data_IF_576302105866
#
_entry.id   IF_576302105866
#
_cell.length_a   1.000
_cell.length_b   1.000
_cell.length_c   1.000
_cell.angle_alpha   90.00
_cell.angle_beta   90.00
_cell.angle_gamma   90.00
#
_symmetry.space_group_name_H-M   'P 1'
#
loop_
_entity.id
_entity.type
_entity.pdbx_description
1 polymer ?
#
# COMPACT_ATOMS: atom_id res chain seq x y z
N UNK A 1 35.30 -39.58 -18.73
CA UNK A 1 35.50 -38.01 -17.81
C UNK A 1 33.91 -37.41 -17.56
N UNK A 2 33.48 -37.16 -17.03
CA UNK A 2 32.30 -37.45 -16.25
C UNK A 2 31.55 -36.17 -17.23
N UNK A 3 30.21 -36.23 -17.15
CA UNK A 3 29.22 -35.36 -17.66
C UNK A 3 29.11 -34.03 -17.17
N UNK A 4 29.10 -32.93 -17.13
CA UNK A 4 28.86 -31.27 -16.30
C UNK A 4 27.77 -31.65 -15.64
N UNK A 5 28.00 -31.10 -14.45
CA UNK A 5 26.68 -31.19 -13.62
C UNK A 5 25.75 -30.46 -14.21
N UNK A 6 24.53 -31.27 -14.19
CA UNK A 6 23.15 -30.82 -14.54
C UNK A 6 22.76 -29.68 -13.53
N UNK A 7 22.40 -28.29 -13.98
CA UNK A 7 21.94 -27.46 -13.59
C UNK A 7 20.78 -27.85 -12.93
N UNK A 8 21.08 -27.78 -11.49
CA UNK A 8 20.11 -28.11 -10.40
C UNK A 8 19.05 -26.75 -10.59
N UNK A 9 18.26 -27.18 -11.51
CA UNK A 9 16.87 -25.86 -12.18
C UNK A 9 16.24 -25.57 -10.58
N UNK A 10 16.24 -24.52 -9.90
CA UNK A 10 15.05 -24.47 -8.95
C UNK A 10 13.84 -24.38 -9.62
N UNK A 11 13.04 -24.86 -8.28
CA UNK A 11 11.91 -25.13 -9.33
C UNK A 11 10.96 -24.39 -10.10
N UNK A 12 10.86 -24.87 -11.30
CA UNK A 12 10.22 -24.48 -12.38
C UNK A 12 9.06 -23.82 -11.70
N UNK A 13 8.93 -22.28 -12.38
CA UNK A 13 7.91 -21.23 -12.30
C UNK A 13 6.43 -22.12 -12.73
N UNK A 14 5.59 -21.99 -12.75
CA UNK A 14 4.52 -22.69 -12.74
C UNK A 14 4.08 -21.61 -14.18
N UNK A 15 3.93 -21.81 -15.09
CA UNK A 15 3.46 -20.63 -16.59
C UNK A 15 1.64 -20.77 -16.41
N UNK A 16 1.70 -20.07 -15.82
CA UNK A 16 -0.05 -20.13 -15.90
C UNK A 16 -0.53 -18.98 -17.19
N UNK A 17 -1.33 -19.71 -18.18
CA UNK A 17 -1.91 -18.90 -19.42
C UNK A 17 -3.44 -17.93 -18.37
N UNK A 18 -3.34 -16.67 -19.11
CA UNK A 18 -4.53 -15.89 -18.43
C UNK A 18 -5.85 -16.50 -18.91
N UNK A 19 -6.46 -16.76 -18.20
CA UNK A 19 -8.24 -17.43 -18.89
C UNK A 19 -9.13 -15.97 -19.52
N UNK A 20 -8.06 -14.69 -19.30
CA UNK A 20 -9.22 -13.66 -19.96
C UNK A 20 -8.08 -12.92 -21.23
N UNK A 21 -6.76 -13.35 -21.16
CA UNK A 21 -5.94 -12.41 -22.52
C UNK A 21 -5.49 -13.79 -23.00
N UNK A 22 -6.04 -14.55 -24.06
CA UNK A 22 -5.43 -15.83 -24.37
C UNK A 22 -3.61 -15.61 -24.85
N UNK A 23 -2.83 -15.82 -24.65
CA UNK A 23 -1.57 -15.20 -24.83
C UNK A 23 -0.73 -14.93 -23.85
N UNK A 24 -1.05 -13.87 -22.47
CA UNK A 24 -0.25 -13.72 -21.87
C UNK A 24 0.16 -14.78 -20.98
N UNK A 25 0.99 -15.07 -20.40
CA UNK A 25 2.00 -15.95 -19.44
C UNK A 25 2.37 -15.44 -18.62
N UNK A 26 1.91 -15.86 -17.44
CA UNK A 26 2.28 -15.02 -16.06
C UNK A 26 3.16 -15.95 -15.52
N UNK A 27 4.73 -16.11 -15.30
CA UNK A 27 5.37 -16.95 -14.71
C UNK A 27 5.35 -16.62 -12.99
N UNK A 28 4.69 -17.82 -12.26
CA UNK A 28 4.75 -18.00 -10.99
C UNK A 28 5.43 -18.74 -10.28
N UNK A 29 6.72 -18.00 -9.61
CA UNK A 29 7.33 -18.72 -8.70
C UNK A 29 6.53 -19.02 -7.44
N UNK A 30 6.94 -20.95 -7.57
CA UNK A 30 5.78 -21.85 -6.31
C UNK A 30 6.14 -21.37 -5.08
N UNK A 31 7.38 -21.05 -4.99
CA UNK A 31 7.33 -20.04 -3.23
C UNK A 31 6.48 -18.96 -3.04
N UNK A 32 5.56 -18.20 -3.85
CA UNK A 32 5.08 -17.22 -3.71
C UNK A 32 3.44 -17.42 -4.30
N UNK A 33 3.08 -18.87 -4.82
CA UNK A 33 1.57 -19.33 -4.87
C UNK A 33 1.31 -20.23 -3.53
N UNK A 34 2.44 -20.73 -2.49
CA UNK A 34 2.01 -21.37 -1.60
C UNK A 34 2.07 -20.19 -0.31
N UNK A 35 2.97 -18.99 -0.28
CA UNK A 35 2.72 -17.49 0.62
C UNK A 35 1.53 -17.19 0.12
N UNK A 36 0.52 -17.03 -1.24
CA UNK A 36 -0.76 -16.90 -1.33
C UNK A 36 -1.65 -17.57 -0.91
N UNK A 37 -1.50 -19.37 -0.92
CA UNK A 37 -2.58 -20.33 -0.46
C UNK A 37 -2.35 -20.08 1.13
N UNK A 38 -1.41 -19.52 1.31
CA UNK A 38 -1.45 -19.06 3.31
C UNK A 38 -2.02 -17.59 3.70
N UNK A 39 -2.04 -16.94 2.43
CA UNK A 39 -3.40 -15.85 3.16
C UNK A 39 -4.08 -16.00 3.78
N UNK A 40 -4.51 -15.14 5.08
CA UNK A 40 -5.99 -15.60 5.76
C UNK A 40 -6.77 -14.94 4.29
N UNK A 41 -8.04 -15.71 4.26
CA UNK A 41 -8.92 -15.11 3.09
C UNK A 41 -9.30 -13.60 3.65
N UNK A 42 -9.33 -13.05 3.50
CA UNK A 42 -9.75 -11.54 3.18
C UNK A 42 -11.57 -11.65 3.24
N UNK A 43 -11.89 -11.66 4.64
CA UNK A 43 -13.16 -11.29 5.17
C UNK A 43 -14.35 -10.23 4.79
N UNK A 44 -13.31 -9.22 4.65
CA UNK A 44 -13.74 -7.75 4.16
C UNK A 44 -13.03 -6.79 3.34
N UNK A 45 -13.39 -6.08 2.55
CA UNK A 45 -12.83 -5.85 2.06
C UNK A 45 -12.24 -4.10 2.66
N UNK A 46 -11.04 -3.97 2.25
CA UNK A 46 -9.91 -2.60 2.79
C UNK A 46 -9.94 -1.37 2.31
N UNK A 47 -9.27 -0.35 2.34
CA UNK A 47 -9.07 0.65 1.88
C UNK A 47 -7.60 0.75 1.39
N UNK A 48 -7.08 1.02 0.43
CA UNK A 48 -5.80 1.37 -0.28
C UNK A 48 -5.87 3.28 -0.43
N UNK A 49 -4.82 3.74 0.42
CA UNK A 49 -4.71 5.66 -0.54
C UNK A 49 -3.63 5.18 -0.67
N UNK A 50 -3.48 6.16 -2.36
CA UNK A 50 -2.32 5.92 -2.83
C UNK A 50 -1.78 7.03 -2.61
N UNK A 51 -0.23 7.00 -3.45
CA UNK A 51 0.57 8.74 -3.41
C UNK A 51 -0.26 9.88 -3.44
N UNK A 52 0.01 11.13 -3.26
CA UNK A 52 -0.72 12.10 -3.45
C UNK A 52 0.04 13.01 -3.32
N UNK A 53 1.37 13.19 -2.50
CA UNK A 53 2.07 14.24 -2.47
C UNK A 53 1.43 15.18 -1.63
N UNK A 54 1.25 16.81 -2.59
CA UNK A 54 0.33 17.86 -1.52
C UNK A 54 -1.40 17.78 -1.59
N UNK A 55 -1.37 16.66 -1.96
CA UNK A 55 -3.09 16.10 -1.73
C UNK A 55 -3.56 15.28 -0.99
N UNK A 56 -2.49 15.15 0.14
CA UNK A 56 -2.85 14.77 1.44
C UNK A 56 -4.36 15.15 2.17
N UNK A 57 -4.53 16.62 2.26
CA UNK A 57 -5.58 16.87 2.41
C UNK A 57 -6.68 16.37 2.00
N UNK A 58 -7.29 16.11 0.74
CA UNK A 58 -7.93 15.35 0.35
C UNK A 58 -8.36 13.62 0.62
N UNK A 59 -6.78 12.85 0.83
CA UNK A 59 -7.08 11.92 1.81
C UNK A 59 -7.41 11.41 2.77
N UNK A 60 -7.22 12.70 3.86
CA UNK A 60 -8.06 12.98 5.12
C UNK A 60 -9.49 13.78 4.97
N UNK A 61 -10.00 14.02 4.11
CA UNK A 61 -11.39 14.15 3.96
C UNK A 61 -12.12 13.01 3.49
N UNK A 62 -11.45 12.20 2.54
CA UNK A 62 -11.70 10.82 2.09
C UNK A 62 -11.82 9.81 3.55
N UNK A 63 -10.96 9.30 4.00
CA UNK A 63 -10.73 9.40 5.49
C UNK A 63 -11.96 9.20 6.37
N UNK A 64 -11.96 10.52 7.07
CA UNK A 64 -13.30 11.09 7.56
C UNK A 64 -14.66 10.94 7.28
N UNK A 65 -14.64 10.48 5.97
CA UNK A 65 -16.19 10.10 5.82
C UNK A 65 -16.54 8.61 5.70
N UNK A 66 -15.12 8.03 5.20
CA UNK A 66 -15.40 6.65 5.60
C UNK A 66 -15.38 5.84 7.05
N UNK A 67 -15.58 6.93 7.74
CA UNK A 67 -15.18 6.71 8.80
C UNK A 67 -16.60 6.95 9.42
N UNK A 68 -16.87 8.00 9.61
CA UNK A 68 -18.35 8.75 9.80
C UNK A 68 -18.91 7.88 9.26
N UNK A 69 -19.14 7.35 8.37
CA UNK A 69 -20.04 6.27 7.42
C UNK A 69 -20.04 4.59 8.02
N UNK A 70 -18.95 4.84 8.52
CA UNK A 70 -18.88 3.43 9.29
C UNK A 70 -18.13 2.17 8.46
N UNK A 71 -17.93 2.44 7.52
CA UNK A 71 -17.25 1.63 6.00
C UNK A 71 -15.35 1.42 6.90
N UNK A 72 -14.72 2.01 7.43
CA UNK A 72 -13.46 2.16 8.17
C UNK A 72 -14.16 1.42 9.68
N UNK A 73 -13.36 0.83 10.09
CA UNK A 73 -13.11 -0.29 11.54
C UNK A 73 -11.86 -0.48 12.32
N UNK A 74 -11.99 -0.74 12.86
CA UNK A 74 -10.66 -0.84 13.39
C UNK A 74 -10.28 -2.40 13.35
N UNK A 75 -10.94 -3.01 12.87
CA UNK A 75 -10.85 -4.22 12.06
C UNK A 75 -10.51 -4.28 10.47
N UNK A 76 -10.68 -3.27 9.73
CA UNK A 76 -10.61 -2.78 8.27
C UNK A 76 -9.50 -2.80 8.17
N UNK A 77 -8.82 -3.42 7.25
CA UNK A 77 -7.59 -3.53 6.34
C UNK A 77 -7.30 -2.51 5.96
N UNK A 78 -6.12 -1.74 6.39
CA UNK A 78 -5.89 0.14 5.68
C UNK A 78 -4.22 -0.68 4.86
N UNK A 79 -4.12 0.18 4.00
CA UNK A 79 -3.09 0.13 3.41
C UNK A 79 -2.71 1.89 2.92
N UNK A 80 -1.34 2.26 2.15
CA UNK A 80 -0.95 3.26 1.85
C UNK A 80 0.42 3.67 1.31
N UNK A 81 0.25 4.63 0.52
CA UNK A 81 1.78 5.01 -0.03
C UNK A 81 2.12 6.33 0.19
N UNK A 82 3.55 6.88 0.45
CA UNK A 82 3.97 8.23 0.75
C UNK A 82 2.85 8.89 1.47
N UNK A 83 2.11 9.83 1.10
CA UNK A 83 1.13 10.87 1.56
C UNK A 83 -0.70 9.73 2.21
N UNK A 84 -0.60 8.53 1.59
CA UNK A 84 -1.24 7.97 1.68
C UNK A 84 -1.30 6.94 2.70
N UNK A 85 0.15 6.65 2.88
CA UNK A 85 0.81 6.33 4.21
C UNK A 85 0.41 6.46 5.50
N UNK A 86 0.43 7.75 5.41
CA UNK A 86 0.49 8.94 6.37
C UNK A 86 -1.19 8.77 6.73
N UNK A 87 -1.84 8.75 5.81
CA UNK A 87 -3.85 8.71 6.14
C UNK A 87 -3.80 7.58 6.72
N UNK A 88 -3.39 6.51 6.34
CA UNK A 88 -3.47 4.78 7.12
C UNK A 88 -2.85 5.02 8.54
N UNK A 89 -1.88 5.71 8.58
CA UNK A 89 -0.99 6.02 9.87
C UNK A 89 -1.89 6.47 11.09
N UNK A 90 -2.40 7.93 10.46
CA UNK A 90 -3.27 8.45 11.56
C UNK A 90 -4.66 7.77 11.63
N UNK A 91 -5.33 7.18 10.60
CA UNK A 91 -6.50 6.14 11.34
C UNK A 91 -5.69 5.22 12.07
N UNK A 92 -5.11 4.31 12.04
CA UNK A 92 -3.99 3.11 12.98
C UNK A 92 -3.37 3.80 14.16
N UNK A 93 -3.44 5.12 14.23
CA UNK A 93 -2.74 5.74 15.77
C UNK A 93 -4.29 6.43 16.40
N UNK A 94 -5.11 6.16 16.11
CA UNK A 94 -6.74 6.94 16.76
C UNK A 94 -6.60 8.68 16.87
N UNK A 95 -5.70 9.01 15.94
CA UNK A 95 -6.03 10.63 15.75
C UNK A 95 -7.00 10.96 15.10
N UNK A 96 -7.26 12.04 15.17
CA UNK A 96 -8.61 12.54 14.29
C UNK A 96 -7.85 13.04 13.40
N UNK A 97 -8.68 13.27 12.22
CA UNK A 97 -8.52 13.53 11.03
C UNK A 97 -8.00 15.33 11.05
N UNK A 98 -8.43 15.80 11.75
CA UNK A 98 -9.03 17.71 12.15
C UNK A 98 -7.19 17.67 12.50
N UNK A 99 -7.22 17.06 13.83
CA UNK A 99 -5.16 17.17 13.96
C UNK A 99 -4.23 17.31 12.61
N UNK A 100 -4.34 15.87 11.94
CA UNK A 100 -3.43 15.67 11.10
C UNK A 100 -3.60 16.71 9.68
N UNK A 101 -5.13 17.30 9.84
CA UNK A 101 -5.09 18.58 8.68
C UNK A 101 -4.22 19.62 9.41
N UNK A 102 -4.34 19.76 10.74
CA UNK A 102 -3.96 21.52 11.21
C UNK A 102 -2.36 20.74 11.08
N UNK A 103 -1.98 19.72 11.69
CA UNK A 103 -0.08 19.42 11.30
C UNK A 103 -0.08 19.66 9.81
N UNK A 104 -0.09 19.20 8.98
CA UNK A 104 -0.20 19.37 7.21
C UNK A 104 -0.29 20.63 7.38
N UNK A 105 -1.11 21.57 7.76
CA UNK A 105 -1.25 23.39 7.39
C UNK A 105 0.17 23.64 8.06
N UNK A 106 0.42 23.39 8.82
CA UNK A 106 1.67 23.94 9.76
C UNK A 106 2.95 23.34 8.94
N UNK A 107 3.14 22.20 8.65
CA UNK A 107 4.21 21.77 7.50
C UNK A 107 3.94 23.10 6.52
N UNK A 108 2.87 22.60 5.84
CA UNK A 108 2.91 23.54 4.85
C UNK A 108 3.31 25.12 4.32
N UNK A 109 3.34 25.78 5.65
CA UNK A 109 3.23 26.81 6.18
C UNK A 109 4.62 27.10 6.46
N UNK A 110 5.45 26.18 6.99
CA UNK A 110 7.14 26.16 7.45
C UNK A 110 7.41 25.92 6.33
N UNK A 111 7.35 25.04 4.92
CA UNK A 111 7.62 24.84 3.76
C UNK A 111 7.35 26.07 2.93
N UNK A 112 6.60 27.04 3.40
CA UNK A 112 6.53 27.93 2.04
C UNK A 112 6.98 29.24 2.59
N UNK A 113 7.50 29.18 3.51
CA UNK A 113 8.12 30.40 4.20
C UNK A 113 9.42 30.28 4.46
N UNK A 114 9.88 29.00 4.13
CA UNK A 114 11.40 28.31 4.73
C UNK A 114 12.27 27.27 3.57
N UNK A 115 11.37 27.11 2.73
CA UNK A 115 11.54 25.92 1.20
C UNK A 115 11.68 24.36 2.01
N UNK A 116 11.69 23.58 1.25
CA UNK A 116 11.36 22.25 1.47
C UNK A 116 13.14 21.48 2.08
N UNK A 117 14.34 22.09 1.81
CA UNK A 117 15.80 21.61 2.36
C UNK A 117 15.74 21.53 3.87
N UNK A 118 16.30 20.20 4.01
CA UNK A 118 16.22 19.75 5.54
C UNK A 118 15.01 19.46 6.32
N UNK A 119 13.78 19.79 5.64
CA UNK A 119 12.35 19.80 6.53
C UNK A 119 11.24 18.93 5.86
N UNK A 120 11.72 18.38 5.07
CA UNK A 120 10.78 16.99 4.18
C UNK A 120 12.32 16.22 3.96
N UNK A 121 12.05 15.18 4.89
CA UNK A 121 13.41 14.51 4.98
C UNK A 121 13.43 13.58 3.27
N UNK A 122 14.20 14.22 2.66
CA UNK A 122 15.17 13.88 1.37
C UNK A 122 16.42 14.35 1.77
#
# INVERSE_FOLDING_TARGET
MAPPPSDLGSPRSAVVEDPVEPGVVWEQAPEDVEAEKERRAVTSPGFSFSAAGLLFPYHLGVARFLLEKGYIKETTPLAGSSAGAVASAVIASGSSMDEALKAIKVLAENCRLSGTAFRLGV
#
